data_IF_394542105287
#
_entry.id   IF_394542105287
#
_cell.length_a   1.000
_cell.length_b   1.000
_cell.length_c   1.000
_cell.angle_alpha   90.00
_cell.angle_beta   90.00
_cell.angle_gamma   90.00
#
_symmetry.space_group_name_H-M   'P 1'
#
loop_
_entity.id
_entity.type
_entity.pdbx_description
1 polymer ?
#
# COMPACT_ATOMS: atom_id res chain seq x y z
N UNK A 1 21.33 1.11 7.72
CA UNK A 1 21.94 0.17 7.20
C UNK A 1 20.77 -1.46 6.97
N UNK A 2 20.51 -1.85 7.95
CA UNK A 2 19.45 -2.79 7.56
C UNK A 2 18.30 -3.05 6.54
N UNK A 3 17.60 -2.03 6.73
CA UNK A 3 16.41 -1.73 5.36
C UNK A 3 17.16 -2.20 4.29
N UNK A 4 18.16 -1.26 3.50
CA UNK A 4 18.22 -1.74 1.99
C UNK A 4 18.77 -2.94 2.28
N UNK A 5 19.46 -3.63 3.11
CA UNK A 5 19.73 -5.22 3.16
C UNK A 5 18.75 -6.12 2.82
N UNK A 6 17.46 -5.75 3.73
CA UNK A 6 16.27 -6.79 3.56
C UNK A 6 15.24 -6.24 2.54
N UNK A 7 15.19 -5.46 1.93
CA UNK A 7 14.95 -4.52 0.58
C UNK A 7 15.78 -5.47 -0.51
N UNK A 8 16.54 -5.77 -0.68
CA UNK A 8 17.72 -6.31 -1.66
C UNK A 8 17.53 -7.51 -1.18
N UNK A 9 17.24 -8.29 -0.61
CA UNK A 9 17.07 -9.81 -0.44
C UNK A 9 15.78 -10.57 -0.58
N UNK A 10 14.80 -9.22 -0.89
CA UNK A 10 13.75 -9.78 -1.60
C UNK A 10 13.63 -10.15 -3.52
N UNK A 11 14.59 -9.56 -4.07
CA UNK A 11 15.19 -10.12 -5.53
C UNK A 11 14.83 -11.41 -5.19
N UNK A 12 15.34 -12.75 -4.92
CA UNK A 12 15.40 -13.70 -5.59
C UNK A 12 13.69 -14.42 -4.69
N UNK A 13 12.86 -13.86 -3.92
CA UNK A 13 11.62 -14.53 -3.18
C UNK A 13 10.59 -14.60 -4.22
N UNK A 14 10.05 -15.79 -4.20
CA UNK A 14 8.49 -16.00 -6.00
C UNK A 14 7.92 -14.95 -4.55
N UNK A 15 6.77 -14.72 -5.46
CA UNK A 15 5.07 -14.40 -5.02
C UNK A 15 4.82 -15.95 -4.45
N UNK A 16 4.16 -15.43 -3.32
CA UNK A 16 3.30 -16.57 -2.35
C UNK A 16 1.96 -16.82 -3.05
N UNK A 17 1.03 -16.18 -3.77
CA UNK A 17 -0.12 -16.36 -3.89
C UNK A 17 -0.02 -16.39 -5.40
N UNK A 18 -1.22 -17.29 -5.66
CA UNK A 18 -1.60 -17.58 -7.54
C UNK A 18 -2.80 -16.83 -7.51
N UNK A 19 -2.68 -16.20 -8.55
CA UNK A 19 -3.75 -15.16 -8.86
C UNK A 19 -4.96 -16.38 -9.72
N UNK A 20 -4.85 -17.53 -10.16
CA UNK A 20 -5.56 -18.20 -10.12
C UNK A 20 -6.32 -18.60 -9.15
N UNK A 21 -5.62 -18.56 -7.76
CA UNK A 21 -6.52 -18.62 -6.58
C UNK A 21 -7.37 -17.27 -6.04
N UNK A 22 -7.36 -16.59 -6.84
CA UNK A 22 -8.08 -15.29 -6.44
C UNK A 22 -9.34 -15.18 -6.25
N UNK A 23 -10.19 -15.36 -4.88
CA UNK A 23 -11.51 -15.83 -4.40
C UNK A 23 -12.43 -14.51 -5.05
N UNK A 24 -13.42 -14.88 -5.67
CA UNK A 24 -14.63 -13.81 -5.77
C UNK A 24 -15.64 -13.27 -4.51
N UNK A 25 -15.87 -14.22 -3.10
CA UNK A 25 -16.25 -13.76 -2.40
C UNK A 25 -15.35 -14.36 -1.34
N UNK A 26 -15.77 -13.54 0.06
CA UNK A 26 -15.21 -14.24 1.24
C UNK A 26 -15.35 -15.66 1.43
N UNK A 27 -14.57 -16.44 1.99
CA UNK A 27 -14.74 -18.12 2.32
C UNK A 27 -13.94 -18.77 2.02
N UNK A 28 -13.92 -19.94 2.68
CA UNK A 28 -12.44 -21.23 3.07
C UNK A 28 -11.13 -20.54 3.22
N UNK A 29 -11.31 -19.58 4.41
CA UNK A 29 -10.40 -18.91 4.98
C UNK A 29 -9.23 -17.75 4.37
N UNK A 30 -10.42 -17.47 3.22
CA UNK A 30 -9.55 -15.72 2.29
C UNK A 30 -10.73 -14.84 3.19
N UNK A 31 -10.26 -13.60 3.14
CA UNK A 31 -10.38 -12.63 3.75
C UNK A 31 -10.74 -11.71 2.35
N UNK A 32 -11.51 -11.19 1.99
CA UNK A 32 -11.89 -10.13 0.46
C UNK A 32 -12.31 -8.68 1.00
N UNK A 33 -11.48 -7.58 0.53
CA UNK A 33 -11.40 -6.59 1.14
C UNK A 33 -11.96 -5.56 -0.18
N UNK A 34 -12.99 -4.67 0.13
CA UNK A 34 -13.10 -3.50 -1.34
C UNK A 34 -13.32 -1.87 -0.33
N UNK A 35 -12.48 -0.80 -0.52
CA UNK A 35 -12.49 0.26 0.19
C UNK A 35 -12.68 1.19 -1.65
N UNK A 36 -14.20 2.28 -1.03
CA UNK A 36 -14.19 3.16 -1.91
C UNK A 36 -14.09 4.55 -0.86
N UNK A 37 -13.31 5.49 -1.58
CA UNK A 37 -13.32 6.73 -1.20
C UNK A 37 -13.36 8.02 -2.08
N UNK A 38 -14.31 8.93 -2.17
CA UNK A 38 -14.01 10.40 -3.36
C UNK A 38 -13.19 11.27 -2.07
N UNK A 39 -12.45 11.33 -3.53
CA UNK A 39 -10.68 12.23 -3.00
C UNK A 39 -10.70 13.53 -3.61
N UNK A 40 -11.08 13.76 -4.85
CA UNK A 40 -11.36 15.04 -5.55
C UNK A 40 -12.74 15.25 -6.68
N UNK A 41 -12.64 16.34 -6.92
CA UNK A 41 -13.60 16.80 -8.17
C UNK A 41 -13.06 17.28 -9.50
N UNK A 42 -13.29 16.94 -10.70
CA UNK A 42 -12.70 17.74 -11.99
C UNK A 42 -13.84 18.06 -12.38
N UNK A 43 -14.25 18.81 -13.69
CA UNK A 43 -15.06 19.03 -14.70
C UNK A 43 -15.13 17.46 -15.62
N UNK A 44 -15.89 17.26 -15.71
CA UNK A 44 -16.53 15.91 -17.00
C UNK A 44 -15.16 16.44 -18.19
N UNK A 45 -15.13 14.76 -18.38
CA UNK A 45 -14.03 14.44 -19.48
C UNK A 45 -12.90 14.37 -19.53
N UNK A 46 -11.61 14.69 -20.22
CA UNK A 46 -10.46 13.75 -19.68
C UNK A 46 -9.85 14.66 -18.54
N UNK A 47 -8.84 13.97 -17.52
CA UNK A 47 -8.42 14.51 -16.68
C UNK A 47 -7.27 16.06 -16.70
N UNK A 48 -7.87 16.69 -16.13
CA UNK A 48 -7.26 18.31 -15.88
C UNK A 48 -6.00 18.38 -15.75
N UNK A 49 -5.08 18.86 -16.34
CA UNK A 49 -3.68 18.80 -15.89
C UNK A 49 -3.40 19.35 -14.99
N UNK A 50 -2.55 18.72 -13.76
CA UNK A 50 -2.08 18.97 -12.43
C UNK A 50 -3.46 18.88 -11.47
N UNK A 51 -4.59 18.23 -12.33
CA UNK A 51 -5.84 17.68 -11.29
C UNK A 51 -6.22 17.23 -10.30
N UNK A 52 -7.23 17.10 -9.53
CA UNK A 52 -6.92 15.93 -8.69
C UNK A 52 -6.65 14.63 -8.83
N UNK A 53 -7.62 14.16 -9.97
CA UNK A 53 -6.60 12.82 -10.52
C UNK A 53 -5.31 12.15 -10.79
N UNK A 54 -4.72 13.35 -11.33
CA UNK A 54 -3.08 13.22 -11.21
C UNK A 54 -2.39 13.29 -9.93
N UNK A 55 -2.88 13.94 -9.16
CA UNK A 55 -2.57 14.72 -7.63
C UNK A 55 -2.64 13.19 -6.99
N UNK A 56 -3.98 12.45 -7.11
CA UNK A 56 -4.30 11.23 -6.36
C UNK A 56 -3.14 9.68 -7.09
N UNK A 57 -2.96 9.96 -8.21
CA UNK A 57 -2.40 9.15 -9.16
C UNK A 57 -0.95 9.64 -8.58
N UNK A 58 -0.23 10.17 -8.43
CA UNK A 58 0.96 10.81 -7.42
C UNK A 58 0.88 10.34 -5.81
N UNK A 59 -0.18 10.74 -5.14
CA UNK A 59 0.07 9.63 -3.89
C UNK A 59 -0.25 8.42 -3.90
N UNK A 60 -0.54 8.14 -4.39
CA UNK A 60 -0.65 6.20 -4.79
C UNK A 60 0.48 5.84 -4.76
N UNK A 61 0.91 6.36 -6.06
CA UNK A 61 1.93 5.86 -6.69
C UNK A 61 3.69 5.77 -6.03
N UNK A 62 3.16 7.15 -5.48
CA UNK A 62 4.46 6.94 -4.01
C UNK A 62 4.22 6.65 -2.58
N UNK A 63 3.07 5.97 -2.45
CA UNK A 63 2.59 4.98 -1.30
C UNK A 63 2.52 6.08 -0.18
N UNK A 64 2.10 7.53 -0.77
CA UNK A 64 2.25 8.29 0.88
C UNK A 64 0.84 8.49 1.40
N UNK A 65 0.08 7.27 1.25
CA UNK A 65 -1.44 7.08 1.80
C UNK A 65 -1.38 6.59 2.65
N UNK A 66 -0.34 5.48 3.38
CA UNK A 66 -0.20 4.89 4.55
C UNK A 66 -0.68 5.54 5.50
N UNK A 67 -1.36 4.86 6.76
CA UNK A 67 -0.78 5.73 8.24
C UNK A 67 0.42 4.60 8.64
N UNK A 68 1.50 6.06 8.43
CA UNK A 68 2.67 5.84 9.27
C UNK A 68 2.39 5.02 10.47
N UNK A 69 2.22 5.30 11.49
CA UNK A 69 1.71 4.29 12.61
C UNK A 69 1.50 2.78 12.80
N UNK A 70 0.62 2.37 11.33
CA UNK A 70 0.71 1.22 11.25
C UNK A 70 1.44 0.30 10.22
N UNK A 71 1.80 1.25 8.83
CA UNK A 71 2.76 0.41 7.82
C UNK A 71 3.43 2.09 7.46
N UNK A 72 4.18 1.14 6.95
CA UNK A 72 5.25 2.30 6.08
C UNK A 72 5.96 1.47 5.37
N UNK A 73 6.00 1.63 4.18
CA UNK A 73 7.06 1.38 2.70
C UNK A 73 8.30 1.66 2.69
N UNK A 74 8.80 0.66 2.25
CA UNK A 74 10.55 1.13 1.36
C UNK A 74 10.56 0.31 0.52
N UNK A 75 10.82 1.49 -0.43
CA UNK A 75 11.54 0.98 -1.79
C UNK A 75 12.82 1.82 -2.07
N UNK A 76 12.71 1.69 -3.57
CA UNK A 76 13.93 2.26 -4.29
C UNK A 76 13.04 3.05 -5.51
N UNK A 77 13.41 4.40 -5.31
CA UNK A 77 12.02 4.86 -6.45
C UNK A 77 12.53 4.85 -7.63
N UNK A 78 14.15 4.79 -8.15
CA UNK A 78 14.52 4.79 -9.39
C UNK A 78 14.05 3.14 -10.01
N UNK A 79 13.24 1.92 -9.43
CA UNK A 79 13.42 0.88 -10.25
C UNK A 79 11.83 1.30 -10.69
N UNK A 80 11.85 0.67 -11.66
CA UNK A 80 10.46 0.87 -12.84
C UNK A 80 8.88 0.43 -11.60
N UNK A 81 8.11 0.65 -11.88
CA UNK A 81 6.74 0.59 -11.10
C UNK A 81 6.58 -0.57 -11.08
N UNK A 82 6.20 -1.29 -12.15
CA UNK A 82 6.17 -2.78 -12.04
C UNK A 82 7.47 -3.91 -12.41
N UNK A 83 7.36 -4.85 -11.36
CA UNK A 83 8.48 -5.17 -10.90
C UNK A 83 9.06 -5.33 -9.82
N UNK A 84 8.83 -4.10 -9.02
CA UNK A 84 9.54 -2.94 -8.06
C UNK A 84 8.88 -3.98 -6.55
N UNK A 85 10.26 -4.06 -5.74
CA UNK A 85 10.39 -5.16 -4.86
C UNK A 85 10.09 -3.93 -3.67
N UNK A 86 9.48 -3.82 -2.59
CA UNK A 86 8.69 -3.38 -1.93
C UNK A 86 8.87 -3.74 -0.14
N UNK A 87 9.16 -3.33 0.62
CA UNK A 87 9.63 -4.01 2.11
C UNK A 87 8.25 -2.68 3.16
N UNK A 88 7.05 -3.90 3.55
CA UNK A 88 6.36 -3.17 4.51
C UNK A 88 6.77 -3.36 5.62
N UNK A 89 6.95 -2.28 6.54
CA UNK A 89 7.25 -2.24 8.51
C UNK A 89 5.78 -2.50 8.68
N UNK A 90 5.27 -3.87 8.77
CA UNK A 90 3.81 -3.05 9.75
C UNK A 90 4.32 -2.98 11.01
N UNK A 91 3.69 -2.08 11.60
CA UNK A 91 3.83 -1.65 13.06
C UNK A 91 2.63 -2.30 14.01
N UNK A 92 3.01 -2.69 15.29
CA UNK A 92 2.10 -3.26 16.56
C UNK A 92 2.91 -2.91 17.50
N UNK A 93 2.67 -1.54 18.14
CA UNK A 93 3.28 -1.60 19.67
C UNK A 93 4.80 -1.71 19.59
N UNK A 94 5.29 -2.00 20.17
CA UNK A 94 6.92 -2.34 19.63
C UNK A 94 7.27 -3.35 18.84
N UNK A 95 6.26 -4.34 18.26
CA UNK A 95 6.84 -4.52 17.15
C UNK A 95 7.08 -4.18 15.83
N UNK A 96 7.99 -4.69 15.08
CA UNK A 96 8.32 -4.35 13.89
C UNK A 96 8.34 -5.27 12.70
N UNK A 97 7.48 -5.56 11.42
CA UNK A 97 7.30 -6.97 10.88
C UNK A 97 8.10 -5.47 9.45
N UNK A 98 8.91 -7.05 8.82
CA UNK A 98 9.14 -6.63 7.60
C UNK A 98 9.02 -7.87 6.80
N UNK A 99 8.07 -7.26 5.92
CA UNK A 99 7.28 -7.85 5.28
C UNK A 99 6.84 -7.73 3.31
N UNK A 100 7.85 -8.77 2.58
CA UNK A 100 8.31 -8.45 1.56
C UNK A 100 6.85 -8.44 0.32
N UNK A 101 6.51 -7.74 -0.66
CA UNK A 101 5.73 -7.28 -1.62
C UNK A 101 6.36 -6.86 -2.83
N UNK A 102 5.89 -7.58 -4.20
CA UNK A 102 6.23 -7.10 -5.51
C UNK A 102 4.85 -6.61 -6.32
N UNK A 103 5.40 -5.28 -6.96
CA UNK A 103 4.27 -5.06 -8.18
C UNK A 103 4.36 -5.75 -8.61
N UNK A 104 3.00 -6.20 -9.52
CA UNK A 104 2.61 -7.45 -10.34
C UNK A 104 2.02 -7.11 -11.69
N UNK A 105 1.56 -5.90 -11.22
CA UNK A 105 0.14 -5.14 -12.11
C UNK A 105 0.21 -3.39 -12.16
N UNK A 106 0.13 -2.42 -13.57
CA UNK A 106 -0.03 -1.15 -13.41
C UNK A 106 -0.68 -1.32 -14.67
N UNK A 107 -2.04 -0.58 -14.16
CA UNK A 107 -2.92 -0.44 -14.75
C UNK A 107 -2.95 1.26 -15.39
N UNK A 108 -3.43 1.41 -16.97
CA UNK A 108 -3.52 3.04 -16.78
C UNK A 108 -4.03 2.68 -18.36
N UNK A 109 -5.68 3.39 -18.24
CA UNK A 109 -6.18 2.93 -19.94
C UNK A 109 -7.88 3.63 -19.41
N UNK A 110 -8.19 3.88 -20.18
CA UNK A 110 -9.71 4.73 -20.07
C UNK A 110 -10.59 3.15 -20.83
N UNK A 111 -11.90 3.07 -19.57
CA UNK A 111 -12.55 1.73 -19.72
C UNK A 111 -14.10 2.12 -19.28
N UNK A 112 -14.85 1.87 -19.95
CA UNK A 112 -16.75 1.41 -19.75
C UNK A 112 -17.01 3.34 -18.95
N UNK A 113 -16.09 4.49 -19.45
CA UNK A 113 -16.30 5.84 -19.51
C UNK A 113 -16.10 6.71 -18.07
N UNK A 114 -14.60 5.65 -17.52
CA UNK A 114 -13.89 6.16 -16.39
C UNK A 114 -12.65 5.95 -17.09
N UNK A 115 -11.67 7.06 -16.72
CA UNK A 115 -10.38 7.07 -17.02
C UNK A 115 -9.43 6.55 -15.09
N UNK A 116 -8.78 5.01 -15.72
CA UNK A 116 -7.97 4.26 -14.39
C UNK A 116 -6.68 4.10 -14.49
N UNK A 117 -6.09 4.81 -13.45
CA UNK A 117 -4.49 4.34 -13.42
C UNK A 117 -4.58 3.64 -11.99
N UNK A 118 -3.78 2.86 -11.28
CA UNK A 118 -3.48 2.26 -10.44
C UNK A 118 -1.93 0.74 -10.37
N UNK A 119 -2.27 -0.02 -9.68
CA UNK A 119 -1.13 -0.85 -9.56
C UNK A 119 -1.25 -1.64 -8.22
N UNK A 120 -0.93 -2.70 -8.78
CA UNK A 120 -1.37 -4.21 -7.52
C UNK A 120 -0.07 -4.52 -7.49
N UNK A 121 0.34 -5.47 -5.92
CA UNK A 121 0.82 -5.94 -5.20
C UNK A 121 0.59 -7.28 -5.21
N UNK A 122 1.69 -8.09 -5.08
CA UNK A 122 1.22 -9.78 -4.39
C UNK A 122 2.45 -9.84 -3.32
N UNK A 123 2.85 -10.44 -2.23
CA UNK A 123 2.91 -10.84 -0.70
C UNK A 123 4.08 -11.80 -1.70
N UNK A 124 5.04 -11.68 -0.81
CA UNK A 124 6.40 -12.73 -1.21
C UNK A 124 6.74 -13.94 0.21
N UNK A 125 7.36 -14.86 -0.62
CA UNK A 125 8.02 -15.66 0.65
C UNK A 125 8.18 -14.96 1.89
N UNK A 126 7.95 -15.94 3.13
CA UNK A 126 8.17 -15.05 4.45
C UNK A 126 7.16 -13.87 4.86
N UNK A 127 6.85 -13.96 4.22
CA UNK A 127 4.79 -12.87 4.60
C UNK A 127 4.41 -13.29 5.70
N UNK A 128 3.48 -13.04 6.12
CA UNK A 128 2.57 -13.49 7.15
C UNK A 128 1.33 -13.99 6.56
N UNK A 129 0.98 -13.03 5.28
CA UNK A 129 -0.19 -13.57 4.75
C UNK A 129 -0.05 -14.05 3.21
N UNK A 130 -1.00 -14.44 2.78
CA UNK A 130 -1.07 -14.83 1.10
C UNK A 130 -1.92 -14.10 0.42
N UNK A 131 -1.67 -13.08 -0.17
CA UNK A 131 -2.95 -12.62 -0.73
C UNK A 131 -2.06 -11.14 -1.59
N UNK A 132 -3.25 -10.15 -2.05
CA UNK A 132 -3.12 -9.39 -3.45
C UNK A 132 -3.71 -8.02 -2.80
N UNK A 133 -2.99 -6.65 -2.89
CA UNK A 133 -3.67 -5.66 -3.05
C UNK A 133 -3.74 -5.19 -4.41
N UNK A 134 -4.52 -4.28 -4.51
CA UNK A 134 -4.80 -3.05 -5.61
C UNK A 134 -5.19 -2.04 -5.19
N UNK A 135 -4.36 -0.96 -5.65
CA UNK A 135 -4.80 0.81 -5.56
C UNK A 135 -5.09 1.25 -6.78
N UNK A 136 -6.02 1.93 -6.98
CA UNK A 136 -6.85 2.58 -8.32
C UNK A 136 -7.23 3.98 -8.14
N UNK A 137 -6.84 4.80 -8.98
CA UNK A 137 -7.51 6.12 -9.25
C UNK A 137 -8.47 6.03 -10.07
N UNK A 138 -9.41 5.87 -9.65
CA UNK A 138 -10.62 6.38 -10.51
C UNK A 138 -11.38 7.74 -11.20
N UNK A 139 -11.50 7.87 -12.48
CA UNK A 139 -12.43 9.34 -12.73
C UNK A 139 -13.40 9.20 -13.54
N UNK A 140 -14.65 9.28 -13.22
CA UNK A 140 -15.21 8.88 -13.76
C UNK A 140 -16.08 10.10 -14.91
N UNK A 141 -15.83 10.00 -16.40
CA UNK A 141 -15.60 10.65 -17.22
C UNK A 141 -16.96 11.82 -17.68
N UNK A 142 -17.92 11.19 -16.83
CA UNK A 142 -19.02 12.07 -17.18
C UNK A 142 -19.78 12.93 -15.97
N UNK A 143 -19.52 12.38 -14.39
CA UNK A 143 -19.36 13.70 -13.30
C UNK A 143 -18.38 14.21 -13.03
N UNK A 144 -16.74 13.37 -13.56
CA UNK A 144 -15.77 13.78 -13.05
C UNK A 144 -15.46 13.76 -11.35
N UNK A 145 -16.15 13.31 -11.01
CA UNK A 145 -15.24 12.62 -9.63
C UNK A 145 -14.40 11.85 -9.91
N UNK A 146 -13.70 11.39 -8.61
CA UNK A 146 -11.98 11.06 -9.00
C UNK A 146 -12.07 10.16 -7.58
N UNK A 147 -11.70 9.32 -7.87
CA UNK A 147 -12.34 8.24 -6.01
C UNK A 147 -10.76 7.58 -6.02
N UNK A 148 -10.14 7.07 -5.12
CA UNK A 148 -9.69 6.03 -4.40
C UNK A 148 -10.01 4.48 -4.28
N UNK A 149 -9.93 3.60 -4.87
CA UNK A 149 -10.40 2.23 -4.64
C UNK A 149 -9.18 1.35 -4.19
N UNK A 150 -9.38 0.63 -3.58
CA UNK A 150 -9.08 -0.90 -2.88
C UNK A 150 -9.27 -1.72 -3.15
N UNK A 151 -8.80 -2.87 -3.65
CA UNK A 151 -9.01 -4.28 -3.87
C UNK A 151 -8.50 -4.99 -3.04
N UNK A 152 -8.60 -6.41 -1.98
CA UNK A 152 -7.77 -7.16 -1.66
C UNK A 152 -7.83 -8.16 -1.14
N UNK A 153 -7.40 -9.57 -1.56
CA UNK A 153 -7.61 -10.89 -1.08
C UNK A 153 -6.67 -11.13 -0.41
N UNK A 154 -6.88 -11.76 1.18
CA UNK A 154 -5.36 -11.98 1.68
C UNK A 154 -6.37 -13.77 2.40
N UNK A 155 -5.52 -14.40 2.88
CA UNK A 155 -5.30 -15.53 4.34
C UNK A 155 -4.09 -15.91 4.45
N UNK A 156 -4.36 -16.47 5.84
CA UNK A 156 -2.80 -16.40 6.97
C UNK A 156 -2.00 -17.47 6.19
N UNK A 157 -0.47 -17.10 6.07
CA UNK A 157 0.47 -17.62 6.10
C UNK A 157 0.51 -18.47 6.69
N UNK A 158 1.35 -20.42 7.03
CA UNK A 158 1.56 -20.86 8.02
C UNK A 158 2.82 -19.86 9.29
N UNK A 159 2.19 -19.89 9.94
CA UNK A 159 2.99 -18.43 10.91
C UNK A 159 4.13 -19.36 11.92
N UNK A 160 4.63 -20.18 12.29
CA UNK A 160 5.55 -20.93 13.05
C UNK A 160 5.44 -20.66 14.39
N UNK A 161 5.68 -19.32 14.67
CA UNK A 161 6.36 -18.59 15.79
C UNK A 161 4.57 -18.11 16.68
N UNK A 162 4.27 -18.57 17.54
CA UNK A 162 2.97 -18.57 18.58
C UNK A 162 3.06 -17.32 18.64
N UNK A 163 3.78 -16.30 19.16
CA UNK A 163 4.11 -14.64 19.58
C UNK A 163 3.59 -13.92 18.65
N UNK A 164 4.26 -14.31 17.03
CA UNK A 164 3.73 -13.36 16.12
C UNK A 164 2.45 -13.71 15.36
N UNK A 165 2.05 -15.04 15.72
CA UNK A 165 0.51 -15.65 15.18
C UNK A 165 -0.14 -15.01 16.63
N UNK A 166 -0.01 -14.65 17.39
CA UNK A 166 -0.58 -13.60 18.50
C UNK A 166 -0.58 -12.41 18.25
N UNK A 167 0.41 -11.46 17.60
CA UNK A 167 0.57 -10.04 17.60
C UNK A 167 -0.27 -10.21 16.51
N UNK A 168 -0.16 -10.78 15.47
CA UNK A 168 -1.07 -10.68 14.07
C UNK A 168 -2.39 -10.84 14.19
N UNK A 169 -2.63 -11.62 14.84
CA UNK A 169 -4.29 -12.14 15.13
C UNK A 169 -4.87 -10.69 16.26
N UNK A 170 -4.20 -10.35 16.87
CA UNK A 170 -4.56 -8.91 17.43
C UNK A 170 -4.24 -7.71 16.74
N UNK A 171 -4.06 -7.83 15.42
CA UNK A 171 -4.34 -7.19 14.17
C UNK A 171 -5.57 -7.16 13.68
N UNK A 172 -6.54 -7.91 14.45
CA UNK A 172 -7.45 -8.47 13.60
C UNK A 172 -8.30 -7.65 13.08
N UNK A 173 -9.40 -8.50 12.03
CA UNK A 173 -10.57 -7.73 11.33
C UNK A 173 -10.39 -6.09 11.21
N UNK A 174 -11.27 -5.58 12.37
CA UNK A 174 -11.40 -4.30 13.02
C UNK A 174 -10.51 -3.27 12.67
N UNK A 175 -9.24 -3.76 12.56
CA UNK A 175 -7.84 -2.36 12.35
C UNK A 175 -7.46 -2.65 10.79
N UNK A 176 -7.73 -3.32 10.12
CA UNK A 176 -7.68 -3.80 8.82
C UNK A 176 -8.92 -3.18 7.97
N UNK A 177 -10.22 -2.84 8.73
CA UNK A 177 -11.51 -1.96 8.29
C UNK A 177 -10.94 -0.43 8.16
N UNK A 178 -10.27 -0.21 9.84
CA UNK A 178 -10.32 1.19 9.77
C UNK A 178 -9.29 1.39 8.85
N UNK A 179 -8.39 0.46 8.38
CA UNK A 179 -7.09 1.26 7.58
C UNK A 179 -7.36 1.52 5.72
N UNK A 180 -8.49 0.58 5.74
CA UNK A 180 -9.37 1.09 4.14
C UNK A 180 -10.10 2.50 4.10
N UNK A 181 -10.59 2.99 5.63
CA UNK A 181 -11.21 4.17 5.51
C UNK A 181 -10.27 5.28 5.95
N UNK A 182 -8.86 4.98 6.70
CA UNK A 182 -7.79 6.16 6.89
C UNK A 182 -7.12 6.35 5.95
N UNK A 183 -6.61 5.40 4.86
CA UNK A 183 -6.41 5.93 3.64
C UNK A 183 -6.66 6.24 2.87
N UNK A 184 -8.28 5.87 2.32
CA UNK A 184 -8.97 7.08 1.48
C UNK A 184 -8.81 8.55 2.14
N UNK A 185 -9.37 8.72 3.47
CA UNK A 185 -9.11 10.12 4.13
C UNK A 185 -8.16 10.52 3.68
N UNK A 186 -6.40 9.72 3.88
CA UNK A 186 -5.32 10.41 3.66
C UNK A 186 -5.30 10.75 2.17
N UNK A 187 -5.67 10.02 0.92
CA UNK A 187 -5.83 10.76 -0.06
C UNK A 187 -6.30 11.95 -0.17
N UNK A 188 -7.78 12.06 0.31
CA UNK A 188 -8.32 13.49 -0.36
C UNK A 188 -7.92 14.31 0.68
N UNK A 189 -7.22 14.56 1.88
CA UNK A 189 -6.47 15.29 2.83
C UNK A 189 -5.08 16.10 1.71
N UNK A 190 -4.51 14.92 1.75
CA UNK A 190 -3.22 15.13 0.59
C UNK A 190 -3.32 16.03 -1.09
N UNK A 191 -4.78 15.40 -1.24
CA UNK A 191 -4.98 15.65 -2.93
C UNK A 191 -5.86 17.39 -2.17
N UNK A 192 -6.43 17.63 -1.69
CA UNK A 192 -7.26 18.75 -0.64
C UNK A 192 -6.00 20.03 -0.66
N UNK A 193 -5.12 19.20 0.57
CA UNK A 193 -3.97 20.18 0.64
C UNK A 193 -3.21 20.49 -0.67
N UNK A 194 -2.84 19.84 -1.74
CA UNK A 194 -2.25 20.41 -3.05
C UNK A 194 -3.00 21.33 -3.69
N UNK A 195 -4.68 21.20 -3.54
CA UNK A 195 -5.48 22.07 -4.97
C UNK A 195 -5.32 23.58 -3.89
N UNK A 196 -5.06 23.29 -2.30
CA UNK A 196 -4.62 24.77 -1.77
C UNK A 196 -3.79 25.09 -2.36
N UNK A 197 -2.44 24.31 -2.56
CA UNK A 197 -1.21 25.40 -3.16
C UNK A 197 -0.10 24.79 -2.14
N UNK A 198 -0.24 23.11 -1.37
CA UNK A 198 0.53 22.64 -0.43
C UNK A 198 1.26 21.29 -1.20
N UNK A 199 2.57 21.61 -1.88
CA UNK A 199 3.27 20.81 -1.97
C UNK A 199 2.75 19.15 -1.61
N UNK A 200 2.41 18.38 -2.76
CA UNK A 200 2.78 16.74 -2.40
C UNK A 200 4.24 16.42 -2.00
N UNK A 201 3.82 15.27 -0.68
CA UNK A 201 4.79 14.87 -0.27
C UNK A 201 5.61 13.63 -1.43
N UNK A 202 7.11 13.84 -1.29
CA UNK A 202 7.88 13.31 -2.67
C UNK A 202 8.61 12.84 -2.05
N UNK A 203 8.63 11.32 -2.82
CA UNK A 203 9.70 10.24 -2.20
C UNK A 203 11.16 10.82 -2.24
N UNK A 204 11.77 11.08 -0.99
CA UNK A 204 13.22 11.55 -0.68
C UNK A 204 14.07 10.17 -0.51
N UNK A 205 15.22 9.34 -1.29
CA UNK A 205 16.02 8.69 -1.09
C UNK A 205 16.77 8.77 0.21
N UNK A 206 17.26 8.34 1.19
CA UNK A 206 18.03 8.24 1.72
C UNK A 206 19.50 8.14 1.00
N UNK A 207 20.73 8.18 2.22
CA UNK A 207 22.18 7.70 1.13
C UNK A 207 21.84 6.27 1.19
N UNK A 208 21.55 5.23 1.28
CA UNK A 208 21.31 4.29 0.79
C UNK A 208 20.29 3.62 -0.65
N UNK A 209 19.45 4.90 -1.14
CA UNK A 209 18.94 5.31 -2.15
C UNK A 209 17.32 4.55 -1.75
N UNK A 210 17.67 4.27 -0.79
CA UNK A 210 15.95 3.52 -0.33
C UNK A 210 14.74 4.99 0.32
N UNK A 211 13.43 4.92 -0.28
CA UNK A 211 12.45 5.80 0.24
C UNK A 211 12.02 4.98 1.17
N UNK A 212 11.10 6.00 2.62
CA UNK A 212 10.58 5.72 3.53
C UNK A 212 9.22 6.66 3.89
N UNK A 213 8.37 5.82 2.87
CA UNK A 213 6.63 6.40 2.63
C UNK A 213 5.71 5.93 3.91
N UNK A 214 5.09 6.45 4.29
CA UNK A 214 4.51 8.73 4.15
C UNK A 214 6.21 8.78 4.17
N UNK A 215 6.74 9.92 3.53
CA UNK A 215 7.86 10.74 3.84
C UNK A 215 7.03 11.84 5.57
N UNK A 216 8.33 12.30 5.78
CA UNK A 216 7.84 12.99 7.30
C UNK A 216 7.33 12.53 8.65
N UNK A 217 7.45 10.94 8.46
CA UNK A 217 6.22 10.74 9.54
C UNK A 217 6.88 11.09 10.73
N UNK A 218 6.11 11.04 12.07
CA UNK A 218 6.75 11.76 13.19
C UNK A 218 7.54 10.34 13.90
N UNK A 219 8.43 10.02 14.83
CA UNK A 219 8.93 9.35 15.76
C UNK A 219 7.83 9.04 16.30
N UNK A 220 7.82 7.90 16.79
CA UNK A 220 6.38 7.48 17.80
C UNK A 220 7.08 7.10 19.06
N UNK A 221 6.31 7.16 20.00
CA UNK A 221 7.52 6.30 21.77
C UNK A 221 7.98 4.98 21.59
N UNK A 222 7.22 4.12 20.48
CA UNK A 222 7.39 2.92 20.61
C UNK A 222 8.56 2.47 19.57
N UNK A 223 8.89 3.45 18.97
CA UNK A 223 9.79 3.28 17.97
C UNK A 223 11.36 3.46 19.03
N UNK A 224 11.61 3.53 20.00
CA UNK A 224 12.68 3.75 21.18
C UNK A 224 13.41 2.25 21.34
N UNK A 225 12.12 1.36 21.58
CA UNK A 225 11.68 0.17 21.72
C UNK A 225 11.72 -0.83 20.82
N UNK A 226 11.66 -0.29 19.67
CA UNK A 226 11.58 -1.15 18.58
C UNK A 226 11.71 -2.40 18.86
N UNK A 227 11.22 -4.04 18.21
CA UNK A 227 12.04 -4.68 18.41
C UNK A 227 11.78 -5.53 16.66
N UNK A 228 12.57 -5.69 15.91
CA UNK A 228 12.19 -5.73 14.33
C UNK A 228 12.38 -7.67 13.81
N UNK A 229 11.11 -8.00 13.72
CA UNK A 229 10.81 -9.50 13.13
C UNK A 229 11.09 -9.48 11.63
N UNK A 230 12.24 -10.09 11.16
CA UNK A 230 12.17 -10.45 9.82
C UNK A 230 11.77 -11.56 9.23
N UNK A 231 11.12 -11.77 8.16
CA UNK A 231 10.52 -13.03 7.68
C UNK A 231 9.75 -13.91 8.54
N UNK A 232 9.08 -12.86 8.69
CA UNK A 232 7.99 -13.97 10.19
C UNK A 232 7.21 -15.12 9.87
N UNK A 233 7.11 -15.71 8.33
CA UNK A 233 6.44 -16.52 7.92
C UNK A 233 7.24 -17.66 7.60
N UNK A 234 8.76 -17.53 7.99
CA UNK A 234 9.42 -18.67 7.54
C UNK A 234 10.19 -19.25 9.34
#
# INVERSE_FOLDING_TARGET
MHRADDLSGLAGRPVNVDPAEAPDRPGAGWYVDHGRALVGTEPPGDPVPDGDWERACAVVRDYQFTDHRRVRGFFRPADPLLGRDMLLEGRFGPLRFHLGVRVTEVVDEVRDGVRVWGWTYDTLRGHLERGRLTYEVVKDLRTGEVEFVIRAFSRPARIPNPLYRLGFALFGRGVQLEFYHRVGQRVRDLVGAARAGHPLPRPAPGPDGVVVAPQGAPRHRTDAVALLVRHPGV
#
